data_IF_890506700442
#
_entry.id   IF_890506700442
#
_cell.length_a   1.000
_cell.length_b   1.000
_cell.length_c   1.000
_cell.angle_alpha   90.00
_cell.angle_beta   90.00
_cell.angle_gamma   90.00
#
_symmetry.space_group_name_H-M   'P 1'
#
loop_
_entity.id
_entity.type
_entity.pdbx_description
1 polymer ?
#
# COMPACT_ATOMS: atom_id res chain seq x y z
N UNK A 1 44.60 27.56 34.00
CA UNK A 1 43.20 26.55 34.13
C UNK A 1 42.25 27.27 33.45
N UNK A 2 41.60 25.95 32.52
CA UNK A 2 40.98 26.11 30.83
C UNK A 2 40.06 26.05 32.15
N UNK A 3 39.20 26.79 31.90
CA UNK A 3 37.26 27.81 32.26
C UNK A 3 36.67 26.63 31.89
N UNK A 4 36.53 25.30 32.05
CA UNK A 4 35.42 24.59 32.03
C UNK A 4 34.13 25.38 31.13
N UNK A 5 33.27 25.41 30.45
CA UNK A 5 32.25 26.22 30.30
C UNK A 5 31.36 24.72 30.90
N UNK A 6 30.76 25.44 31.67
CA UNK A 6 29.87 23.61 32.83
C UNK A 6 28.27 24.00 31.79
N UNK A 7 27.97 25.41 31.13
CA UNK A 7 26.97 25.03 30.78
C UNK A 7 26.73 24.75 29.10
N UNK A 8 27.83 24.56 28.66
CA UNK A 8 28.05 23.90 27.22
C UNK A 8 28.01 22.28 27.41
N UNK A 9 28.59 21.97 28.46
CA UNK A 9 28.38 20.15 28.95
C UNK A 9 27.03 19.69 29.23
N UNK A 10 26.52 20.69 29.91
CA UNK A 10 25.12 20.13 30.66
C UNK A 10 23.95 20.21 29.45
N UNK A 11 24.41 21.49 28.24
CA UNK A 11 23.23 21.16 27.36
C UNK A 11 23.78 20.38 25.99
N UNK A 12 24.85 19.58 25.81
CA UNK A 12 25.06 18.31 25.51
C UNK A 12 24.79 17.01 26.12
N UNK A 13 24.77 16.98 27.36
CA UNK A 13 24.24 16.09 28.15
C UNK A 13 22.85 15.80 27.76
N UNK A 14 21.96 16.89 28.25
CA UNK A 14 20.49 16.94 27.93
C UNK A 14 20.10 16.90 26.54
N UNK A 15 20.82 17.04 25.61
CA UNK A 15 20.44 16.71 24.01
C UNK A 15 20.55 15.06 24.10
N UNK A 16 21.83 14.66 24.48
CA UNK A 16 22.14 13.20 24.28
C UNK A 16 20.89 12.39 25.16
N UNK A 17 20.63 12.56 26.44
CA UNK A 17 19.57 12.39 27.02
C UNK A 17 18.55 12.43 26.30
N UNK A 18 17.87 13.74 25.53
CA UNK A 18 16.53 13.26 24.44
C UNK A 18 17.07 12.79 23.55
N UNK A 19 17.64 12.60 22.70
CA UNK A 19 17.62 11.86 21.80
C UNK A 19 17.77 10.62 22.07
N UNK A 20 18.26 9.80 23.22
CA UNK A 20 18.31 8.54 24.25
C UNK A 20 17.04 8.25 24.20
N UNK A 21 15.80 8.97 24.91
CA UNK A 21 14.57 9.04 25.03
C UNK A 21 13.81 8.69 23.65
N UNK A 22 14.61 9.69 22.89
CA UNK A 22 13.61 9.41 21.32
C UNK A 22 13.54 8.13 20.92
N UNK A 23 15.02 7.72 21.15
CA UNK A 23 15.22 6.34 20.53
C UNK A 23 14.84 5.14 21.60
N UNK A 24 14.97 5.51 22.47
CA UNK A 24 13.93 4.11 23.27
C UNK A 24 12.54 4.38 23.01
N UNK A 25 11.82 5.55 23.04
CA UNK A 25 10.19 5.88 22.55
C UNK A 25 9.78 5.01 21.26
N UNK A 26 10.79 5.29 20.33
CA UNK A 26 10.44 4.27 18.82
C UNK A 26 10.89 3.10 19.12
N UNK A 27 11.88 2.39 19.96
CA UNK A 27 11.95 1.44 20.33
C UNK A 27 10.94 0.23 21.01
N UNK A 28 10.16 1.15 21.55
CA UNK A 28 9.33 0.46 22.22
C UNK A 28 8.20 0.40 21.62
N UNK A 29 7.68 1.63 20.63
CA UNK A 29 6.61 1.36 19.55
C UNK A 29 6.93 0.75 18.58
N UNK A 30 7.96 0.39 18.57
CA UNK A 30 8.36 -1.10 17.16
C UNK A 30 8.28 -2.27 17.68
N UNK A 31 8.46 -2.60 19.05
CA UNK A 31 8.52 -3.63 19.98
C UNK A 31 6.94 -4.07 19.87
N UNK A 32 6.31 -3.15 20.52
CA UNK A 32 4.36 -3.35 20.67
C UNK A 32 3.96 -3.57 19.26
N UNK A 33 3.83 -2.85 17.81
CA UNK A 33 3.69 -3.26 16.61
C UNK A 33 4.38 -4.31 16.28
N UNK A 34 4.99 -4.78 17.31
CA UNK A 34 6.05 -6.51 16.38
C UNK A 34 5.05 -7.59 17.19
N UNK A 35 4.56 -7.02 18.74
CA UNK A 35 4.32 -8.04 19.16
C UNK A 35 2.44 -8.35 18.59
N UNK A 36 1.65 -6.67 18.97
CA UNK A 36 0.65 -6.89 18.10
C UNK A 36 0.89 -7.42 16.98
N UNK A 37 1.29 -7.43 15.86
CA UNK A 37 1.45 -8.02 14.70
C UNK A 37 1.79 -9.51 14.51
N UNK A 38 2.00 -9.97 15.39
CA UNK A 38 2.44 -11.53 15.45
C UNK A 38 1.54 -12.12 16.16
N UNK A 39 0.48 -11.53 17.07
CA UNK A 39 -0.24 -12.21 17.73
C UNK A 39 -1.80 -12.03 16.90
N UNK A 40 -1.73 -11.08 16.00
CA UNK A 40 -2.98 -10.66 14.41
C UNK A 40 -2.58 -11.98 13.97
N UNK A 41 -1.21 -12.13 13.54
CA UNK A 41 -1.10 -13.15 12.35
C UNK A 41 -1.56 -14.54 12.57
N UNK A 42 -1.71 -15.21 13.77
CA UNK A 42 -2.32 -16.09 13.66
C UNK A 42 -3.74 -16.21 14.09
N UNK A 43 -4.23 -14.81 14.70
CA UNK A 43 -5.78 -14.99 14.36
C UNK A 43 -6.42 -14.70 13.07
N UNK A 44 -5.40 -14.12 12.43
CA UNK A 44 -5.88 -13.40 10.93
C UNK A 44 -6.39 -15.25 9.97
N UNK A 45 -5.00 -15.97 10.05
CA UNK A 45 -5.00 -16.77 9.58
C UNK A 45 -6.13 -18.15 9.39
N UNK A 46 -6.40 -17.64 11.10
CA UNK A 46 -7.75 -18.69 11.02
C UNK A 46 -8.69 -18.01 10.63
N UNK A 47 -8.94 -16.97 10.88
CA UNK A 47 -10.43 -16.57 10.57
C UNK A 47 -10.35 -16.07 8.95
N UNK A 48 -9.19 -15.92 8.31
CA UNK A 48 -9.61 -16.45 6.74
C UNK A 48 -9.75 -17.38 6.45
N UNK A 49 -8.93 -18.65 7.12
CA UNK A 49 -10.04 -20.20 6.82
C UNK A 49 -11.07 -19.87 7.49
N UNK A 50 -11.60 -19.46 8.22
CA UNK A 50 -13.09 -20.08 8.75
C UNK A 50 -14.09 -19.47 7.92
N UNK A 51 -13.59 -18.00 7.55
CA UNK A 51 -14.57 -17.63 6.87
C UNK A 51 -14.73 -17.90 4.98
N UNK A 52 -13.50 -18.14 4.83
CA UNK A 52 -13.71 -18.59 3.44
C UNK A 52 -14.38 -20.35 3.30
N UNK A 53 -14.62 -21.32 4.11
CA UNK A 53 -14.99 -22.12 4.40
C UNK A 53 -16.66 -21.99 3.84
N UNK A 54 -17.33 -21.24 4.20
CA UNK A 54 -18.51 -21.24 3.88
C UNK A 54 -18.80 -20.39 2.84
N UNK A 55 -17.95 -19.70 2.32
CA UNK A 55 -18.05 -18.73 0.46
C UNK A 55 -18.10 -19.64 -0.46
N UNK A 56 -17.07 -20.75 -0.50
CA UNK A 56 -17.30 -21.73 -1.57
C UNK A 56 -18.46 -22.50 -1.49
N UNK A 57 -19.10 -22.90 -0.70
CA UNK A 57 -20.26 -23.57 -1.42
C UNK A 57 -21.71 -22.79 -1.41
N UNK A 58 -21.88 -21.31 -0.79
CA UNK A 58 -22.33 -20.64 -1.21
C UNK A 58 -22.28 -20.41 -2.94
N UNK A 59 -20.68 -20.04 -3.14
CA UNK A 59 -20.41 -19.67 -4.88
C UNK A 59 -20.88 -21.29 -5.59
N UNK A 60 -21.29 -22.23 -4.94
CA UNK A 60 -21.21 -23.31 -5.49
C UNK A 60 -22.90 -23.55 -6.07
N UNK A 61 -23.22 -23.22 -4.96
CA UNK A 61 -25.04 -22.84 -4.78
C UNK A 61 -25.35 -22.01 -5.61
N UNK A 62 -24.80 -20.63 -6.24
CA UNK A 62 -25.32 -19.99 -6.76
C UNK A 62 -24.88 -20.25 -8.10
N UNK A 63 -23.72 -20.91 -8.75
CA UNK A 63 -23.48 -21.37 -9.88
C UNK A 63 -24.29 -22.69 -10.09
N UNK A 64 -25.07 -23.31 -9.06
CA UNK A 64 -26.30 -24.25 -9.38
C UNK A 64 -27.44 -23.96 -9.88
N UNK A 65 -27.83 -23.12 -9.14
CA UNK A 65 -29.46 -22.44 -9.00
C UNK A 65 -28.82 -21.60 -10.55
N UNK A 66 -27.94 -20.91 -10.68
CA UNK A 66 -27.74 -20.30 -12.26
C UNK A 66 -28.33 -21.40 -13.75
N UNK A 67 -26.73 -22.36 -13.01
CA UNK A 67 -26.94 -23.53 -14.55
C UNK A 67 -28.82 -24.37 -14.65
N UNK A 68 -29.21 -24.30 -13.01
CA UNK A 68 -30.64 -25.45 -13.06
C UNK A 68 -31.69 -24.22 -13.25
N UNK A 69 -31.62 -23.15 -13.29
CA UNK A 69 -33.13 -22.19 -13.69
C UNK A 69 -33.15 -21.25 -14.25
N UNK A 70 -31.73 -20.24 -14.45
CA UNK A 70 -31.20 -19.67 -15.89
C UNK A 70 -31.77 -20.11 -17.28
N UNK A 71 -31.37 -21.21 -17.87
CA UNK A 71 -31.75 -22.22 -19.00
C UNK A 71 -33.32 -22.26 -19.28
N UNK A 72 -34.33 -22.20 -17.91
CA UNK A 72 -35.37 -22.69 -17.95
C UNK A 72 -36.49 -22.14 -18.00
N UNK A 73 -36.18 -20.39 -17.81
CA UNK A 73 -37.38 -19.47 -17.99
C UNK A 73 -37.06 -18.36 -18.34
N UNK A 74 -37.92 -17.91 -19.35
CA UNK A 74 -38.14 -16.74 -20.47
C UNK A 74 -37.59 -15.58 -19.82
N UNK A 75 -37.74 -14.60 -20.53
CA UNK A 75 -37.48 -12.81 -20.39
C UNK A 75 -37.79 -12.02 -19.00
N UNK A 76 -38.46 -12.67 -18.20
CA UNK A 76 -38.66 -12.56 -16.58
C UNK A 76 -37.49 -12.47 -16.12
N UNK A 77 -36.18 -12.97 -16.24
CA UNK A 77 -35.05 -13.75 -15.63
C UNK A 77 -34.18 -12.25 -15.50
N UNK A 78 -34.35 -11.30 -16.16
CA UNK A 78 -33.27 -10.07 -15.50
C UNK A 78 -32.87 -10.46 -14.39
N UNK A 79 -34.00 -9.92 -13.64
CA UNK A 79 -33.93 -9.61 -12.51
C UNK A 79 -33.22 -11.06 -11.16
N UNK A 80 -33.47 -11.98 -11.34
CA UNK A 80 -33.16 -13.45 -10.91
C UNK A 80 -31.40 -13.58 -11.71
N UNK A 81 -31.27 -13.48 -12.95
CA UNK A 81 -29.54 -13.05 -13.07
C UNK A 81 -28.98 -12.01 -12.78
N UNK A 82 -29.63 -10.65 -12.49
CA UNK A 82 -29.14 -9.58 -11.34
C UNK A 82 -28.79 -9.58 -9.77
N UNK A 83 -29.61 -10.57 -9.61
CA UNK A 83 -29.39 -11.07 -8.28
C UNK A 83 -28.21 -11.88 -8.20
N UNK A 84 -28.17 -13.15 -8.80
CA UNK A 84 -26.89 -14.03 -8.61
C UNK A 84 -26.17 -13.38 -8.96
N UNK A 85 -25.93 -12.07 -10.32
CA UNK A 85 -24.24 -12.00 -10.42
C UNK A 85 -24.48 -10.84 -9.22
N UNK A 86 -25.16 -9.88 -8.49
CA UNK A 86 -24.67 -9.10 -7.52
C UNK A 86 -24.46 -10.22 -5.96
N UNK A 87 -25.01 -11.39 -5.60
CA UNK A 87 -24.52 -12.37 -4.94
C UNK A 87 -22.60 -12.72 -5.35
N UNK A 88 -22.69 -13.18 -6.10
CA UNK A 88 -21.65 -14.01 -6.88
C UNK A 88 -20.28 -12.59 -6.49
N UNK A 89 -20.86 -11.19 -7.09
CA UNK A 89 -19.97 -10.06 -6.72
C UNK A 89 -19.57 -9.58 -5.27
N UNK A 90 -20.50 -10.00 -4.63
CA UNK A 90 -20.00 -9.58 -3.11
C UNK A 90 -19.55 -11.02 -2.31
N UNK A 91 -19.68 -12.25 -3.12
CA UNK A 91 -18.83 -13.07 -2.55
C UNK A 91 -17.19 -12.91 -2.75
N UNK A 92 -16.56 -12.60 -4.07
CA UNK A 92 -16.14 -12.34 -4.29
C UNK A 92 -14.81 -10.84 -3.62
N UNK A 93 -15.78 -9.93 -3.41
CA UNK A 93 -15.19 -8.60 -2.46
C UNK A 93 -14.75 -9.19 -1.33
N UNK A 94 -15.62 -10.15 -0.50
CA UNK A 94 -15.57 -10.93 0.46
C UNK A 94 -13.89 -11.66 0.75
N UNK A 95 -14.00 -12.81 -0.43
CA UNK A 95 -12.68 -13.33 -0.70
C UNK A 95 -11.37 -12.43 -1.09
N UNK A 96 -12.00 -11.65 -1.62
CA UNK A 96 -10.73 -10.53 -2.17
C UNK A 96 -10.49 -9.94 -0.60
N UNK A 97 -11.21 -9.33 0.07
CA UNK A 97 -10.62 -8.90 1.58
C UNK A 97 -9.65 -10.04 2.16
N UNK A 98 -10.52 -10.80 2.28
CA UNK A 98 -10.19 -12.18 3.33
C UNK A 98 -8.64 -12.46 3.12
N UNK A 99 -8.37 -12.43 1.80
CA UNK A 99 -6.84 -12.45 1.30
C UNK A 99 -6.28 -11.55 1.08
N UNK A 100 -6.09 -10.10 1.32
CA UNK A 100 -5.41 -9.37 1.92
C UNK A 100 -5.06 -9.17 3.09
N UNK A 101 -6.16 -9.57 4.28
CA UNK A 101 -5.85 -9.75 5.27
C UNK A 101 -5.45 -10.62 5.80
N UNK A 102 -5.32 -11.78 5.28
CA UNK A 102 -4.38 -13.11 5.51
C UNK A 102 -3.02 -12.82 5.24
N UNK A 103 -2.85 -11.93 3.92
CA UNK A 103 -1.97 -11.67 3.34
C UNK A 103 -0.77 -10.69 4.14
N UNK A 104 -1.41 -9.51 4.82
CA UNK A 104 -1.02 -8.49 5.49
C UNK A 104 -0.34 -9.23 6.70
N UNK A 105 -1.27 -10.09 7.55
CA UNK A 105 -0.94 -11.02 8.43
C UNK A 105 0.44 -12.04 8.76
N UNK A 106 0.24 -12.60 7.28
CA UNK A 106 1.32 -13.47 7.03
C UNK A 106 2.68 -12.92 6.45
N UNK A 107 2.80 -11.54 6.46
CA UNK A 107 4.25 -11.20 5.45
C UNK A 107 5.36 -11.42 6.16
N UNK A 108 5.89 -12.12 4.92
CA UNK A 108 7.16 -12.85 5.68
C UNK A 108 8.33 -12.16 5.50
N UNK A 109 8.96 -12.46 6.06
CA UNK A 109 10.86 -11.61 6.02
C UNK A 109 10.95 -11.64 4.91
N UNK A 110 11.65 -10.55 4.55
CA UNK A 110 12.13 -9.74 3.14
C UNK A 110 13.18 -10.79 3.01
N UNK A 111 13.63 -11.70 1.26
CA UNK A 111 14.69 -12.42 0.89
C UNK A 111 15.34 -11.10 0.13
N UNK A 112 16.65 -10.29 0.65
CA UNK A 112 17.29 -9.58 -0.06
C UNK A 112 17.70 -10.15 -1.03
N UNK A 113 17.70 -9.45 -2.10
CA UNK A 113 18.52 -10.26 -3.24
C UNK A 113 19.27 -8.69 -4.16
N UNK A 114 19.85 -8.91 -5.19
CA UNK A 114 20.44 -7.45 -5.61
C UNK A 114 19.07 -7.82 -7.03
N UNK A 115 18.86 -6.29 -6.89
CA UNK A 115 17.23 -6.47 -7.85
C UNK A 115 17.70 -5.19 -8.23
N UNK A 116 17.19 -4.95 -9.68
CA UNK A 116 16.43 -3.30 -10.59
C UNK A 116 15.77 -2.61 -9.99
N UNK A 117 15.62 -2.19 -9.20
CA UNK A 117 14.35 -1.00 -8.72
C UNK A 117 13.45 -0.57 -10.45
N UNK A 118 14.54 -0.16 -11.45
CA UNK A 118 13.37 0.30 -12.53
C UNK A 118 12.88 -0.60 -13.25
N UNK A 119 13.16 -2.22 -13.08
CA UNK A 119 12.34 -2.96 -13.68
C UNK A 119 11.17 -2.79 -12.97
N UNK A 120 11.28 -3.31 -11.43
CA UNK A 120 9.87 -3.59 -10.24
C UNK A 120 8.95 -1.88 -10.95
N UNK A 121 9.61 -0.80 -11.07
CA UNK A 121 8.65 0.05 -11.43
C UNK A 121 8.12 0.28 -12.50
N UNK A 122 8.60 -0.09 -13.69
CA UNK A 122 8.12 -0.40 -15.53
C UNK A 122 6.92 -1.33 -15.17
N UNK A 123 7.22 -2.56 -14.31
CA UNK A 123 6.34 -3.91 -14.11
C UNK A 123 4.84 -3.04 -13.54
N UNK A 124 5.13 -2.40 -12.59
CA UNK A 124 4.01 -1.70 -11.95
C UNK A 124 2.99 -0.63 -12.76
N UNK A 125 3.67 -0.16 -13.48
CA UNK A 125 3.35 0.92 -14.38
C UNK A 125 2.44 0.00 -15.41
N UNK A 126 2.57 -0.86 -15.97
CA UNK A 126 2.52 -1.55 -17.25
C UNK A 126 1.38 -2.25 -17.13
N UNK A 127 1.22 -2.83 -15.39
CA UNK A 127 -0.15 -3.26 -15.04
C UNK A 127 -1.33 -2.82 -15.05
N UNK A 128 -0.90 -1.25 -15.14
CA UNK A 128 -1.72 -0.80 -14.62
C UNK A 128 -2.09 0.30 -16.15
N UNK A 129 -1.54 0.64 -17.10
CA UNK A 129 -1.45 1.25 -17.76
C UNK A 129 -2.58 0.77 -19.04
N UNK A 130 -2.71 -0.44 -19.30
CA UNK A 130 -3.65 -1.06 -19.93
C UNK A 130 -4.94 -1.06 -19.81
N UNK A 131 -5.09 -0.94 -18.20
CA UNK A 131 -6.93 -0.99 -17.54
C UNK A 131 -7.05 0.23 -17.68
N UNK A 132 -6.10 1.58 -17.74
CA UNK A 132 -6.47 2.75 -17.29
C UNK A 132 -6.07 3.73 -18.86
N UNK A 133 -6.55 4.13 -19.92
CA UNK A 133 -6.27 4.56 -20.97
C UNK A 133 -6.26 5.90 -21.08
N UNK A 134 -7.24 6.34 -19.64
CA UNK A 134 -7.65 8.11 -19.36
C UNK A 134 -6.58 8.86 -18.44
N UNK A 135 -5.79 7.65 -18.14
CA UNK A 135 -4.44 8.30 -17.24
C UNK A 135 -2.98 8.31 -17.72
N UNK A 136 -2.37 9.22 -18.15
CA UNK A 136 -1.36 9.58 -18.63
C UNK A 136 -0.37 9.29 -17.10
N UNK A 137 0.62 8.69 -17.48
CA UNK A 137 1.84 7.69 -16.59
C UNK A 137 3.16 8.39 -17.27
N UNK A 138 3.77 8.83 -16.49
CA UNK A 138 5.00 9.71 -16.77
C UNK A 138 6.12 9.56 -16.28
N UNK A 139 7.42 8.71 -16.38
CA UNK A 139 8.30 8.15 -15.66
C UNK A 139 9.69 8.86 -15.88
N UNK A 140 10.17 9.27 -15.29
CA UNK A 140 11.12 10.30 -15.36
C UNK A 140 12.51 9.22 -14.38
N UNK A 141 13.68 8.69 -15.69
CA UNK A 141 14.26 8.14 -14.71
C UNK A 141 15.85 8.51 -15.79
N UNK A 142 16.53 8.47 -14.57
CA UNK A 142 18.34 8.45 -15.61
C UNK A 142 18.63 7.33 -16.16
N UNK A 143 18.99 7.00 -16.94
CA UNK A 143 19.38 5.78 -18.37
C UNK A 143 19.94 4.66 -17.05
N UNK A 144 20.86 4.89 -15.72
CA UNK A 144 21.44 4.33 -14.59
C UNK A 144 20.57 3.32 -14.29
N UNK A 145 21.00 1.88 -14.10
CA UNK A 145 20.30 1.08 -13.45
C UNK A 145 20.45 0.95 -11.84
N UNK A 146 19.27 1.39 -11.41
CA UNK A 146 19.08 1.61 -10.21
C UNK A 146 18.96 0.14 -9.13
N UNK A 147 20.31 -0.66 -9.22
CA UNK A 147 20.40 -1.59 -8.07
C UNK A 147 20.56 -1.36 -6.53
N UNK A 148 19.45 -2.10 -6.14
CA UNK A 148 19.22 -2.24 -4.51
C UNK A 148 19.45 -3.47 -4.08
N UNK A 149 20.06 -3.92 -2.78
CA UNK A 149 19.83 -5.11 -1.64
C UNK A 149 18.20 -4.94 -1.82
N UNK A 150 17.42 -5.79 -1.97
CA UNK A 150 15.80 -6.04 -1.17
C UNK A 150 14.99 -7.05 -1.99
N UNK A 151 13.86 -7.57 -1.55
CA UNK A 151 12.86 -8.11 -2.16
C UNK A 151 12.37 -8.03 -3.34
N UNK A 152 12.07 -8.22 -4.41
CA UNK A 152 11.46 -7.98 -5.76
C UNK A 152 10.10 -8.11 -4.96
N UNK A 153 9.76 -9.15 -4.86
CA UNK A 153 8.06 -9.57 -4.73
C UNK A 153 7.43 -8.05 -3.57
N UNK A 154 8.04 -8.13 -2.53
CA UNK A 154 7.33 -7.06 -1.75
C UNK A 154 7.87 -5.47 -2.10
N UNK A 155 8.45 -5.25 -2.56
CA UNK A 155 8.98 -3.80 -3.56
C UNK A 155 8.17 -3.64 -4.34
N UNK A 156 7.60 -4.72 -5.57
CA UNK A 156 6.57 -4.75 -6.41
C UNK A 156 5.46 -4.19 -5.94
N UNK A 157 4.85 -5.28 -4.64
CA UNK A 157 3.76 -4.91 -4.00
C UNK A 157 3.54 -3.04 -3.88
N UNK A 158 5.21 -2.80 -3.19
CA UNK A 158 4.63 -0.95 -2.67
C UNK A 158 4.24 -0.23 -3.91
N UNK A 159 4.95 -0.54 -5.04
CA UNK A 159 4.71 0.56 -6.22
C UNK A 159 3.02 0.07 -6.61
N UNK A 160 2.74 -1.21 -7.16
CA UNK A 160 1.33 -1.34 -6.98
C UNK A 160 0.58 -1.03 -6.57
N UNK A 161 0.30 -1.04 -5.06
CA UNK A 161 -0.31 -0.23 -3.93
C UNK A 161 -0.61 1.15 -3.96
N UNK A 162 1.13 1.78 -4.46
CA UNK A 162 0.82 3.36 -3.89
C UNK A 162 -0.01 3.78 -5.81
N UNK A 163 0.49 2.80 -7.06
CA UNK A 163 0.49 3.17 -8.10
C UNK A 163 -1.52 3.45 -8.45
N UNK A 164 -2.58 2.27 -7.41
CA UNK A 164 -3.94 2.00 -7.54
C UNK A 164 -4.18 3.09 -6.74
N UNK A 165 -3.60 3.77 -5.71
CA UNK A 165 -4.04 4.42 -4.72
C UNK A 165 -4.46 5.55 -5.48
N UNK A 166 -2.97 5.97 -6.16
CA UNK A 166 -3.02 7.31 -7.31
C UNK A 166 -4.47 7.14 -8.76
N UNK A 167 -4.59 5.69 -8.88
CA UNK A 167 -5.77 5.80 -9.56
C UNK A 167 -7.07 6.15 -9.09
N UNK A 168 -7.02 5.67 -7.95
CA UNK A 168 -8.18 5.59 -7.10
C UNK A 168 -8.45 7.17 -6.88
N UNK A 169 -7.40 7.97 -6.50
CA UNK A 169 -7.61 9.31 -6.08
C UNK A 169 -8.13 9.74 -7.35
N UNK A 170 -7.35 10.10 -8.49
CA UNK A 170 -8.09 10.15 -9.92
C UNK A 170 -9.05 10.11 -9.97
N UNK A 171 -9.65 8.77 -9.81
CA UNK A 171 -11.38 8.54 -10.59
C UNK A 171 -11.97 9.19 -9.79
N UNK A 172 -11.88 9.01 -8.57
CA UNK A 172 -12.96 10.28 -7.39
C UNK A 172 -13.19 11.33 -7.84
N UNK A 173 -11.76 11.96 -8.26
CA UNK A 173 -12.22 13.03 -8.72
C UNK A 173 -13.00 13.71 -9.88
N UNK A 174 -12.77 12.50 -11.18
CA UNK A 174 -13.41 12.17 -12.51
C UNK A 174 -14.72 12.24 -12.21
N UNK A 175 -14.89 11.57 -11.00
CA UNK A 175 -16.70 11.63 -10.74
C UNK A 175 -17.30 13.16 -10.22
N UNK A 176 -16.17 14.24 -10.48
CA UNK A 176 -16.66 15.11 -10.02
C UNK A 176 -16.89 16.37 -11.12
N UNK A 177 -16.14 16.16 -12.03
CA UNK A 177 -15.69 16.22 -13.16
C UNK A 177 -15.33 15.42 -14.67
N UNK A 178 -16.09 15.01 -15.83
CA UNK A 178 -16.01 13.71 -16.22
C UNK A 178 -14.87 14.15 -16.99
N UNK A 179 -14.27 15.54 -17.93
CA UNK A 179 -13.44 15.67 -18.73
C UNK A 179 -11.86 16.06 -18.10
N UNK A 180 -12.07 15.05 -16.71
CA UNK A 180 -10.69 15.57 -16.26
C UNK A 180 -9.79 14.56 -16.49
N UNK A 181 -8.04 15.03 -16.73
CA UNK A 181 -7.29 13.60 -17.41
C UNK A 181 -6.79 13.80 -15.97
N UNK A 182 -6.26 12.35 -16.10
CA UNK A 182 -5.72 11.35 -14.59
C UNK A 182 -4.47 11.66 -15.15
N UNK A 183 -3.11 12.22 -14.63
CA UNK A 183 -1.86 12.15 -14.41
C UNK A 183 -1.08 11.70 -12.95
N UNK A 184 -0.28 10.27 -13.24
CA UNK A 184 0.51 10.18 -12.38
C UNK A 184 2.16 10.21 -13.13
N UNK A 185 2.56 11.20 -12.05
CA UNK A 185 4.50 10.87 -12.64
C UNK A 185 5.22 10.50 -11.74
N UNK A 186 6.02 9.72 -12.25
CA UNK A 186 7.04 9.17 -11.37
C UNK A 186 8.49 9.83 -11.47
N UNK A 187 9.13 9.81 -10.44
CA UNK A 187 10.53 10.40 -10.71
C UNK A 187 11.53 9.12 -9.79
N UNK A 188 12.49 8.99 -10.60
CA UNK A 188 13.47 8.37 -9.82
C UNK A 188 15.17 9.37 -10.13
N UNK A 189 15.65 9.21 -8.87
CA UNK A 189 16.95 9.83 -8.40
C UNK A 189 17.93 9.04 -7.66
N UNK A 190 18.87 9.00 -8.07
CA UNK A 190 19.86 8.33 -6.79
C UNK A 190 21.20 9.02 -6.92
N UNK A 191 21.95 8.89 -5.68
CA UNK A 191 23.19 9.55 -5.10
C UNK A 191 24.02 8.00 -4.94
N UNK A 192 25.45 8.40 -4.26
CA UNK A 192 26.00 7.25 -3.88
C UNK A 192 25.06 5.70 -2.88
N UNK A 193 24.21 6.47 -2.47
CA UNK A 193 23.86 5.42 -1.22
C UNK A 193 22.34 5.26 -1.15
N UNK A 194 21.47 5.86 -1.43
CA UNK A 194 19.97 6.12 -1.97
C UNK A 194 19.85 6.45 -2.93
N UNK A 195 18.54 5.69 -3.75
CA UNK A 195 17.58 5.77 -4.19
C UNK A 195 16.22 6.46 -3.84
N UNK A 196 15.94 7.53 -4.42
CA UNK A 196 14.80 8.66 -4.35
C UNK A 196 13.73 8.21 -5.33
N UNK A 197 12.86 7.88 -5.03
CA UNK A 197 11.35 7.82 -5.47
C UNK A 197 10.27 8.50 -5.16
N UNK A 198 9.92 9.42 -6.36
CA UNK A 198 8.92 10.37 -5.85
C UNK A 198 7.31 9.77 -6.89
N UNK A 199 5.92 9.54 -6.51
CA UNK A 199 4.91 9.18 -6.58
C UNK A 199 4.08 10.51 -7.13
N UNK A 200 3.75 11.34 -7.81
CA UNK A 200 3.17 12.17 -8.00
C UNK A 200 1.70 11.51 -9.17
N UNK A 201 0.53 12.37 -8.15
CA UNK A 201 -0.68 12.18 -8.60
C UNK A 201 -1.65 13.75 -8.72
N UNK A 202 -2.80 14.27 -9.76
CA UNK A 202 -3.53 14.76 -10.02
C UNK A 202 -4.61 14.79 -9.28
N UNK A 203 -4.75 13.63 -8.28
CA UNK A 203 -6.23 13.56 -7.62
C UNK A 203 -6.81 13.98 -6.68
N UNK A 204 -7.61 13.76 -5.76
CA UNK A 204 -8.06 14.40 -4.36
C UNK A 204 -7.28 15.30 -3.65
N UNK A 205 -5.84 13.81 -3.91
CA UNK A 205 -4.87 14.17 -2.71
C UNK A 205 -5.10 13.68 -1.24
N UNK A 206 -4.52 13.86 0.09
CA UNK A 206 -4.97 13.56 1.43
C UNK A 206 -5.39 14.75 2.39
N UNK A 207 -6.05 15.66 1.51
CA UNK A 207 -6.75 16.81 2.53
C UNK A 207 -7.99 15.97 2.71
N UNK A 208 -7.81 16.59 4.47
CA UNK A 208 -8.55 16.23 5.60
C UNK A 208 -8.53 14.53 5.99
N UNK A 209 -6.92 14.10 5.74
CA UNK A 209 -7.15 12.97 6.86
C UNK A 209 -5.73 12.99 7.58
N UNK A 210 -5.79 13.08 8.99
CA UNK A 210 -5.24 12.88 9.93
C UNK A 210 -4.06 11.87 9.27
N UNK A 211 -2.63 12.24 8.90
CA UNK A 211 -1.30 11.68 8.76
C UNK A 211 -1.23 9.85 9.42
N UNK A 212 -1.50 10.33 10.57
CA UNK A 212 -1.21 8.93 11.78
C UNK A 212 -2.99 8.31 11.35
N UNK A 213 -3.86 8.89 11.36
CA UNK A 213 -4.77 7.05 10.87
C UNK A 213 -4.59 6.97 9.91
N UNK A 214 -4.32 7.56 8.54
CA UNK A 214 -3.92 6.90 7.69
C UNK A 214 -2.72 5.80 7.40
N UNK A 215 -2.46 5.55 8.54
CA UNK A 215 -1.17 4.67 7.99
C UNK A 215 -1.83 3.93 9.33
N UNK A 216 -2.57 3.61 10.02
CA UNK A 216 -3.54 2.77 10.87
C UNK A 216 -3.89 1.36 9.99
N UNK A 217 -3.95 0.37 10.19
CA UNK A 217 -4.33 -0.69 9.19
C UNK A 217 -6.12 -0.73 9.77
N UNK A 218 -6.70 -0.61 8.68
CA UNK A 218 -8.23 -0.63 8.26
C UNK A 218 -8.49 0.25 7.98
N UNK A 219 -7.46 1.88 8.29
CA UNK A 219 -8.38 3.19 7.94
C UNK A 219 -8.98 3.03 6.53
N UNK A 220 -9.99 3.41 5.55
CA UNK A 220 -10.10 3.83 5.13
C UNK A 220 -11.11 5.11 4.26
N UNK A 221 -10.95 6.19 3.67
CA UNK A 221 -12.01 7.12 3.02
C UNK A 221 -12.79 6.25 2.47
N UNK A 222 -12.41 5.40 1.50
CA UNK A 222 -13.09 4.60 0.32
C UNK A 222 -14.13 3.72 0.62
N UNK A 223 -15.43 3.91 -0.18
CA UNK A 223 -16.40 2.67 -0.10
C UNK A 223 -15.88 1.33 -0.37
N UNK A 224 -15.30 0.91 -1.23
CA UNK A 224 -14.99 -0.34 -0.66
C UNK A 224 -13.17 -0.33 -1.05
N UNK A 225 -12.67 0.46 -0.17
CA UNK A 225 -11.33 0.29 0.36
C UNK A 225 -10.71 -0.66 1.76
N UNK A 226 -9.76 -1.51 1.54
CA UNK A 226 -9.83 -2.45 2.91
C UNK A 226 -9.46 -1.76 4.06
N UNK A 227 -8.15 -0.83 3.24
CA UNK A 227 -7.53 0.11 4.69
C UNK A 227 -6.30 -0.54 4.74
N UNK A 228 -5.71 -1.56 4.14
CA UNK A 228 -4.56 -2.42 4.12
C UNK A 228 -3.65 -1.80 3.45
N UNK A 229 -3.55 -1.48 2.16
CA UNK A 229 -3.00 -1.13 1.27
C UNK A 229 -1.44 0.08 1.42
N UNK A 230 -1.35 1.17 2.30
CA UNK A 230 -1.02 2.19 2.99
C UNK A 230 -0.32 1.43 4.12
N UNK A 231 -0.98 0.28 4.99
CA UNK A 231 -0.14 -0.14 6.13
C UNK A 231 0.36 -1.51 5.85
N UNK A 232 0.53 -2.03 4.51
CA UNK A 232 1.19 -2.91 3.86
C UNK A 232 2.91 -2.38 3.39
N UNK A 233 2.42 -1.38 3.03
CA UNK A 233 3.31 -0.16 1.88
C UNK A 233 4.56 0.15 3.25
N UNK A 234 4.05 0.74 4.18
CA UNK A 234 4.71 1.30 4.88
C UNK A 234 5.24 0.42 6.30
N UNK A 235 4.91 -1.06 6.17
CA UNK A 235 5.61 -2.57 6.73
C UNK A 235 7.26 -2.30 5.93
N UNK A 236 6.22 -2.76 4.53
CA UNK A 236 7.53 -3.32 3.26
C UNK A 236 8.47 -2.16 3.60
N UNK A 237 8.49 -0.99 3.64
CA UNK A 237 9.16 -0.06 3.43
C UNK A 237 10.41 0.15 4.29
N UNK A 238 9.77 0.04 5.86
CA UNK A 238 10.28 -0.44 7.81
C UNK A 238 11.03 -1.30 7.23
N UNK A 239 10.66 -2.49 6.79
CA UNK A 239 11.26 -4.09 6.91
C UNK A 239 12.65 -3.67 5.58
N UNK A 240 12.75 -2.63 4.85
CA UNK A 240 13.79 -2.35 3.85
C UNK A 240 14.63 -1.63 4.38
N UNK A 241 14.69 -1.15 5.80
CA UNK A 241 15.65 0.08 6.32
C UNK A 241 14.94 1.26 5.40
N UNK A 242 14.32 1.66 4.68
CA UNK A 242 13.88 2.80 4.28
C UNK A 242 12.55 3.63 4.40
N UNK A 243 12.57 4.85 3.88
CA UNK A 243 11.76 5.99 4.38
C UNK A 243 10.68 6.25 3.16
N UNK A 244 9.57 6.59 4.45
CA UNK A 244 8.45 6.82 3.18
C UNK A 244 7.58 8.26 3.78
N UNK A 245 7.58 9.24 3.02
CA UNK A 245 6.16 10.16 3.38
C UNK A 245 5.38 10.78 1.98
N UNK A 246 4.41 11.11 2.76
CA UNK A 246 2.93 11.45 2.52
C UNK A 246 3.51 12.77 2.63
N UNK A 247 2.30 13.03 1.50
CA UNK A 247 2.30 14.73 1.27
C UNK A 247 1.05 15.28 0.35
N UNK A 248 0.38 15.97 0.93
CA UNK A 248 -0.58 16.98 0.44
C UNK A 248 0.31 17.81 -0.77
N UNK A 249 -0.03 18.09 -1.83
CA UNK A 249 0.18 18.80 -3.04
C UNK A 249 -0.74 19.90 -3.35
N UNK A 250 -0.84 21.19 -4.05
CA UNK A 250 -2.34 22.02 -4.34
C UNK A 250 -2.98 21.12 -5.29
N UNK A 251 -2.42 19.97 -6.16
CA UNK A 251 -3.62 19.56 -6.67
C UNK A 251 -3.43 17.89 -6.67
N UNK A 252 -3.25 17.33 -5.80
CA UNK A 252 -3.04 15.86 -5.37
C UNK A 252 -2.41 15.52 -4.36
N UNK A 253 -1.53 13.98 -4.16
CA UNK A 253 -0.53 13.72 -3.34
C UNK A 253 0.36 13.41 -4.16
N UNK A 254 1.67 13.37 -3.33
CA UNK A 254 2.85 13.12 -3.53
C UNK A 254 3.45 12.11 -2.32
N UNK A 255 4.24 11.27 -2.49
CA UNK A 255 4.43 10.56 -2.10
C UNK A 255 6.19 10.18 -2.13
N UNK A 256 7.21 9.69 -1.20
CA UNK A 256 8.32 10.46 -1.37
C UNK A 256 8.81 9.24 -0.99
N UNK A 257 9.78 8.04 -1.48
CA UNK A 257 10.00 6.85 -0.54
C UNK A 257 11.76 7.18 -0.90
N UNK A 258 12.84 6.80 0.06
CA UNK A 258 14.27 6.75 0.21
C UNK A 258 14.74 5.35 0.57
N UNK A 259 15.46 4.92 -0.35
CA UNK A 259 15.76 3.49 -0.44
C UNK A 259 17.19 3.46 0.06
N UNK A 260 17.79 2.47 0.73
CA UNK A 260 19.17 2.68 0.91
C UNK A 260 19.59 1.68 -0.30
N UNK A 261 20.91 1.54 -0.91
CA UNK A 261 21.50 0.95 -2.01
C UNK A 261 21.88 -0.23 -1.48
N UNK A 262 21.93 0.07 -0.26
CA UNK A 262 23.11 -1.68 0.53
C UNK A 262 22.45 -1.73 1.80
N UNK A 263 22.25 -2.95 2.23
CA UNK A 263 21.81 -3.16 3.40
C UNK A 263 23.21 -3.01 4.63
N UNK A 264 22.83 -2.62 5.36
CA UNK A 264 23.98 -2.55 6.39
C UNK A 264 23.77 -3.55 7.55
#
# INVERSE_FOLDING_TARGET
VPVIDTDTEIAKLNDNFNSMIEKLKKQQDKLLFAERHTAWESVARKLAHEIKNPLTPMQLSIDLIRKKYLDKVGNENKNLSNYLNTMTRQIKDIEYLLNEFSDFARMPKPVFKKINLNEIIDRAIDLHNLSEPNIDFVLNKKRSQNYLSGDQEQLNRVFINLIKNSIESISEKRTKNADFKGKISIDIKDDSDYIYVTIKDNGVGFDRVDKKKMLTPYFTTKKNGTGLGLAIVTKIISDHNSLILFNSIKNGAKVEITIPKHHA
#
